data_IF_789357730936
#
_entry.id   IF_789357730936
#
_cell.length_a   1.000
_cell.length_b   1.000
_cell.length_c   1.000
_cell.angle_alpha   90.00
_cell.angle_beta   90.00
_cell.angle_gamma   90.00
#
_symmetry.space_group_name_H-M   'P 1'
#
loop_
_entity.id
_entity.type
_entity.pdbx_description
1 polymer ?
#
# COMPACT_ATOMS: atom_id res chain seq x y z
N UNK A 1 3.01 -13.72 4.44
CA UNK A 1 1.33 -14.22 4.57
C UNK A 1 0.53 -14.66 3.20
N UNK A 2 1.24 -13.89 1.94
CA UNK A 2 -0.09 -14.03 0.97
C UNK A 2 0.17 -15.55 0.11
N UNK A 3 1.30 -15.92 0.32
CA UNK A 3 1.62 -17.34 0.10
C UNK A 3 0.99 -18.87 -0.09
N UNK A 4 0.26 -19.09 1.27
CA UNK A 4 -0.48 -20.31 1.08
C UNK A 4 -1.81 -20.28 0.88
N UNK A 5 -2.00 -19.03 -0.15
CA UNK A 5 -3.61 -19.03 -0.52
C UNK A 5 -3.49 -18.70 -2.01
N UNK A 6 -2.40 -17.77 -2.17
CA UNK A 6 -2.77 -17.03 -3.73
C UNK A 6 -1.06 -17.24 -4.07
N UNK A 7 -0.45 -17.72 -3.71
CA UNK A 7 1.06 -18.07 -4.19
C UNK A 7 1.65 -16.86 -4.89
N UNK A 8 1.20 -15.94 -4.08
CA UNK A 8 2.43 -14.69 -3.65
C UNK A 8 3.24 -14.63 -2.79
N UNK A 9 4.84 -15.02 -3.18
CA UNK A 9 5.72 -14.94 -2.67
C UNK A 9 6.31 -13.68 -1.77
N UNK A 10 6.33 -13.30 -2.71
CA UNK A 10 7.22 -11.45 -2.46
C UNK A 10 5.48 -10.41 -3.41
N UNK A 11 5.26 -10.32 -2.65
CA UNK A 11 4.54 -8.46 -2.92
C UNK A 11 4.92 -7.63 -3.70
N UNK A 12 6.20 -7.51 -3.64
CA UNK A 12 6.99 -6.66 -4.33
C UNK A 12 7.29 -6.91 -5.84
N UNK A 13 7.19 -8.34 -6.13
CA UNK A 13 8.04 -8.68 -7.07
C UNK A 13 7.11 -9.57 -8.16
N UNK A 14 5.84 -10.23 -7.28
CA UNK A 14 5.17 -11.03 -7.91
C UNK A 14 4.27 -10.34 -9.17
N UNK A 15 3.93 -11.04 -10.14
CA UNK A 15 3.28 -10.31 -11.17
C UNK A 15 1.93 -11.06 -10.86
N UNK A 16 1.14 -11.49 -10.24
CA UNK A 16 -0.13 -11.85 -9.53
C UNK A 16 -0.65 -10.81 -8.68
N UNK A 17 -0.35 -10.16 -8.31
CA UNK A 17 -0.54 -9.00 -6.94
C UNK A 17 -0.85 -7.62 -7.90
N UNK A 18 -1.29 -6.54 -7.70
CA UNK A 18 -1.48 -5.06 -8.28
C UNK A 18 -2.43 -4.22 -7.20
N UNK A 19 -1.28 -2.72 -7.40
CA UNK A 19 -2.28 -1.71 -6.11
C UNK A 19 -2.58 -0.68 -6.89
N UNK A 20 -3.64 -0.71 -6.29
CA UNK A 20 -4.53 0.38 -6.83
C UNK A 20 -4.46 1.94 -5.80
N UNK A 21 -3.51 3.18 -6.30
CA UNK A 21 -3.25 4.15 -5.24
C UNK A 21 -4.89 4.74 -5.30
N UNK A 22 -4.96 5.37 -3.91
CA UNK A 22 -5.73 5.70 -2.94
C UNK A 22 -6.50 6.28 -4.02
N UNK A 23 -6.10 7.66 -4.47
CA UNK A 23 -6.80 8.42 -5.47
C UNK A 23 -7.97 8.09 -6.17
N UNK A 24 -7.40 6.93 -6.83
CA UNK A 24 -8.74 5.81 -7.89
C UNK A 24 -9.82 5.69 -6.88
N UNK A 25 -9.40 5.27 -5.35
CA UNK A 25 -11.02 4.53 -4.61
C UNK A 25 -11.25 3.43 -5.68
N UNK A 26 -12.12 3.23 -5.16
CA UNK A 26 -13.06 1.55 -4.96
C UNK A 26 -13.53 1.39 -6.37
N UNK A 27 -14.00 2.25 -6.89
CA UNK A 27 -13.76 1.98 -8.82
C UNK A 27 -13.12 1.91 -9.29
N UNK A 28 -11.84 2.02 -9.27
CA UNK A 28 -10.64 1.37 -10.00
C UNK A 28 -10.59 -0.01 -9.78
N UNK A 29 -10.73 -0.47 -8.39
CA UNK A 29 -11.00 -2.00 -7.91
C UNK A 29 -11.66 -2.69 -8.29
N UNK A 30 -12.49 -2.62 -8.92
CA UNK A 30 -13.76 -3.04 -9.21
C UNK A 30 -13.98 -3.13 -11.22
N UNK A 31 -13.85 -1.71 -11.49
CA UNK A 31 -12.95 -1.91 -12.66
C UNK A 31 -12.29 -3.09 -13.37
N UNK A 32 -11.02 -3.49 -12.57
CA UNK A 32 -9.69 -3.97 -12.66
C UNK A 32 -10.34 -5.70 -12.29
N UNK A 33 -11.16 -5.94 -11.69
CA UNK A 33 -11.99 -7.12 -11.74
C UNK A 33 -12.69 -7.27 -12.73
N UNK A 34 -13.35 -6.63 -13.30
CA UNK A 34 -14.92 -6.90 -13.78
C UNK A 34 -13.70 -7.03 -15.53
N UNK A 35 -12.56 -6.39 -15.85
CA UNK A 35 -12.35 -6.01 -17.03
C UNK A 35 -11.19 -6.30 -16.86
N UNK A 36 -9.94 -5.96 -16.43
CA UNK A 36 -8.77 -6.30 -16.01
C UNK A 36 -8.24 -7.86 -15.92
N UNK A 37 -9.26 -8.37 -15.98
CA UNK A 37 -8.99 -9.83 -15.75
C UNK A 37 -8.03 -10.43 -14.71
N UNK A 38 -8.37 -9.67 -13.23
CA UNK A 38 -7.97 -10.31 -11.94
C UNK A 38 -9.40 -10.92 -11.09
N UNK A 39 -9.17 -11.53 -10.51
CA UNK A 39 -10.03 -12.23 -9.45
C UNK A 39 -10.98 -11.90 -8.95
N UNK A 40 -10.12 -10.80 -7.82
CA UNK A 40 -10.55 -9.87 -6.86
C UNK A 40 -9.68 -9.13 -6.75
N UNK A 41 -10.81 -7.95 -5.43
CA UNK A 41 -10.04 -7.16 -5.01
C UNK A 41 -10.34 -7.04 -3.74
N UNK A 42 -9.39 -6.21 -2.77
CA UNK A 42 -9.37 -6.25 -1.48
C UNK A 42 -9.07 -5.24 -1.02
N UNK A 43 -10.18 -4.05 -0.32
CA UNK A 43 -10.27 -2.74 0.10
C UNK A 43 -9.99 -3.23 1.59
N UNK A 44 -9.01 -2.31 1.75
CA UNK A 44 -8.45 -2.30 3.36
C UNK A 44 -9.23 -0.91 3.99
N UNK A 45 -9.23 -1.01 5.58
CA UNK A 45 -9.68 -0.01 6.23
C UNK A 45 -8.71 1.13 6.73
N UNK A 46 -8.57 2.57 6.18
CA UNK A 46 -7.02 3.11 6.23
C UNK A 46 -6.57 3.00 7.74
N UNK A 47 -5.55 3.01 7.86
CA UNK A 47 -5.11 2.89 9.17
C UNK A 47 -5.34 4.39 9.74
N UNK A 48 -5.39 4.01 11.26
CA UNK A 48 -5.46 5.41 12.18
C UNK A 48 -3.84 6.16 12.08
N UNK A 49 -3.37 7.60 12.18
CA UNK A 49 -2.29 8.33 12.17
C UNK A 49 -1.56 7.63 13.35
N UNK A 50 -1.97 7.95 14.35
CA UNK A 50 -1.41 7.45 15.66
C UNK A 50 -0.83 5.66 15.87
N UNK A 51 -1.56 4.86 15.38
CA UNK A 51 -1.27 3.67 15.02
C UNK A 51 -0.26 3.44 14.28
N UNK A 52 -0.22 4.15 12.81
CA UNK A 52 0.70 4.42 12.15
C UNK A 52 1.96 4.71 12.80
N UNK A 53 2.34 5.87 13.57
CA UNK A 53 3.35 6.28 14.20
C UNK A 53 3.70 5.55 15.79
N UNK A 54 3.33 4.72 16.56
CA UNK A 54 3.18 4.03 17.32
C UNK A 54 4.10 2.69 16.43
N UNK A 55 3.70 2.23 15.43
CA UNK A 55 4.48 1.24 14.47
C UNK A 55 5.94 1.48 14.14
N UNK A 56 6.15 3.11 13.94
CA UNK A 56 7.68 3.36 13.35
C UNK A 56 8.44 3.44 14.84
N UNK A 57 7.84 4.35 15.82
CA UNK A 57 8.34 4.48 17.36
C UNK A 57 8.76 3.09 17.68
N UNK A 58 8.05 1.87 17.55
CA UNK A 58 8.21 0.63 17.64
C UNK A 58 9.72 -0.35 17.14
N UNK A 59 10.34 0.53 15.98
CA UNK A 59 11.02 0.21 14.86
C UNK A 59 10.52 -1.00 13.81
N UNK A 60 9.21 -1.24 13.51
CA UNK A 60 8.61 -1.90 12.98
C UNK A 60 8.56 -1.19 11.44
N UNK A 61 7.67 -2.04 10.53
CA UNK A 61 7.53 -1.53 9.51
C UNK A 61 6.56 -2.29 8.93
N UNK A 62 5.00 -1.09 8.27
CA UNK A 62 4.09 -1.19 7.90
C UNK A 62 4.18 -2.54 6.52
N UNK A 63 3.29 -3.51 6.18
CA UNK A 63 3.09 -3.75 5.19
C UNK A 63 3.54 -3.18 3.73
N UNK A 64 3.98 -4.14 2.52
CA UNK A 64 4.11 -2.78 1.47
C UNK A 64 2.61 -2.60 0.91
N UNK A 65 2.45 -1.42 0.49
CA UNK A 65 1.46 -0.92 -0.02
C UNK A 65 0.50 -0.91 0.67
N UNK A 66 0.26 -1.02 2.49
CA UNK A 66 -1.02 -0.99 2.81
C UNK A 66 -1.40 0.46 3.27
N UNK A 67 -0.27 1.59 3.23
CA UNK A 67 -1.13 2.73 3.31
C UNK A 67 -0.89 3.45 2.20
N UNK A 68 -2.09 4.82 2.12
CA UNK A 68 -1.29 5.92 1.18
C UNK A 68 -1.26 6.93 1.63
N UNK A 69 -0.43 8.40 1.16
CA UNK A 69 -0.54 9.22 2.14
C UNK A 69 -0.71 10.23 0.82
N UNK A 70 -1.34 11.33 1.18
CA UNK A 70 -1.68 12.63 0.31
C UNK A 70 -1.50 14.20 1.21
N UNK A 71 -0.90 14.67 0.81
CA UNK A 71 0.24 14.83 -0.47
C UNK A 71 1.28 13.79 -0.74
N UNK A 72 1.77 13.04 -1.58
CA UNK A 72 2.95 12.70 -1.75
C UNK A 72 3.89 13.50 -1.36
N UNK A 73 4.83 13.10 -0.47
CA UNK A 73 6.34 13.57 -0.54
C UNK A 73 6.84 14.43 -1.71
N UNK A 74 7.06 15.50 -1.86
CA UNK A 74 7.41 15.75 -2.91
C UNK A 74 9.17 15.62 -2.87
N UNK A 75 9.38 14.78 -4.57
CA UNK A 75 10.72 14.69 -4.30
C UNK A 75 11.37 15.64 -4.15
N UNK A 76 13.03 15.77 -3.37
CA UNK A 76 13.53 16.55 -3.37
C UNK A 76 13.83 17.37 -1.72
N UNK A 77 12.60 17.00 -0.77
CA UNK A 77 12.29 17.17 0.34
C UNK A 77 14.09 16.75 1.50
N UNK A 78 15.15 17.73 1.45
CA UNK A 78 15.85 17.70 1.94
C UNK A 78 15.95 18.19 3.07
N UNK A 79 16.43 17.55 4.47
CA UNK A 79 16.56 18.06 5.73
C UNK A 79 17.99 18.66 6.33
N UNK A 80 18.30 19.64 6.40
CA UNK A 80 19.92 19.43 6.84
C UNK A 80 19.57 20.05 8.43
N UNK A 81 20.06 19.53 9.14
CA UNK A 81 20.11 20.41 10.82
C UNK A 81 21.59 20.87 10.61
N UNK A 82 21.23 22.34 11.02
CA UNK A 82 22.35 23.25 11.63
C UNK A 82 22.60 23.41 12.47
N UNK A 83 23.84 22.82 13.17
CA UNK A 83 24.59 22.98 14.76
C UNK A 83 24.49 24.81 14.73
#
# INVERSE_FOLDING_TARGET
MLAPIFDIKDQRTSERIDFVGGIRGLGELEKRVNEDGFAAAIALYPTDIEDLMKIADSGRVMPPKSTWFEPKLRSGLFLHELD
#
